data_IF_954063590793
#
_entry.id   IF_954063590793
#
_cell.length_a   1.000
_cell.length_b   1.000
_cell.length_c   1.000
_cell.angle_alpha   90.00
_cell.angle_beta   90.00
_cell.angle_gamma   90.00
#
_symmetry.space_group_name_H-M   'P 1'
#
loop_
_entity.id
_entity.type
_entity.pdbx_description
1 polymer ?
#
# COMPACT_ATOMS: atom_id res chain seq x y z
N UNK A 1 0.56 11.59 14.70
CA UNK A 1 -1.12 11.73 14.06
C UNK A 1 -0.62 10.20 13.65
N UNK A 2 -2.10 9.10 14.51
CA UNK A 2 -2.65 7.96 13.53
C UNK A 2 -3.24 7.40 12.74
N UNK A 3 -2.61 6.86 11.52
CA UNK A 3 -3.36 6.35 10.26
C UNK A 3 -4.13 5.20 10.29
N UNK A 4 -5.42 4.63 10.19
CA UNK A 4 -5.99 3.73 9.80
C UNK A 4 -6.07 3.33 8.38
N UNK A 5 -5.44 1.94 8.46
CA UNK A 5 -6.42 1.58 6.47
C UNK A 5 -6.58 0.20 6.81
N UNK A 6 -7.20 -0.11 5.65
CA UNK A 6 -7.66 -1.37 4.67
C UNK A 6 -6.91 -1.72 3.72
N UNK A 7 -6.37 -2.44 3.75
CA UNK A 7 -5.60 -2.63 2.06
C UNK A 7 -6.61 -4.55 1.47
N UNK A 8 -7.18 -4.16 0.68
CA UNK A 8 -7.73 -5.15 0.11
C UNK A 8 -7.30 -6.10 -1.57
N UNK A 9 -7.30 -7.23 -1.32
CA UNK A 9 -6.64 -7.72 -2.50
C UNK A 9 -7.75 -8.43 -3.59
N UNK A 10 -7.57 -8.55 -4.71
CA UNK A 10 -8.70 -9.09 -5.24
C UNK A 10 -9.18 -10.29 -4.58
N UNK A 11 -8.29 -11.04 -5.11
CA UNK A 11 -8.35 -12.62 -4.28
C UNK A 11 -8.07 -13.02 -3.34
N UNK A 12 -8.41 -14.31 -2.23
CA UNK A 12 -7.56 -14.53 -1.60
C UNK A 12 -6.21 -15.09 -1.57
N UNK A 13 -5.16 -14.74 -1.98
CA UNK A 13 -3.59 -15.07 -2.38
C UNK A 13 -3.44 -16.34 -1.46
N UNK A 14 -2.76 -17.03 -2.60
CA UNK A 14 -1.99 -18.05 -1.83
C UNK A 14 -0.56 -17.66 -2.41
N UNK A 15 0.30 -17.31 -1.17
CA UNK A 15 1.36 -16.48 -0.86
C UNK A 15 2.71 -17.29 -0.86
N UNK A 16 3.84 -17.20 -1.71
CA UNK A 16 5.11 -18.26 -1.83
C UNK A 16 5.41 -17.84 -0.04
N UNK A 17 6.23 -18.55 0.47
CA UNK A 17 7.19 -18.29 2.00
C UNK A 17 7.98 -16.56 1.99
N UNK A 18 8.64 -16.65 0.93
CA UNK A 18 9.32 -15.32 0.72
C UNK A 18 8.44 -13.82 0.53
N UNK A 19 7.10 -14.01 0.22
CA UNK A 19 6.24 -12.77 -0.20
C UNK A 19 6.34 -11.90 1.13
N UNK A 20 6.16 -10.42 0.72
CA UNK A 20 5.93 -9.40 1.75
C UNK A 20 5.19 -8.35 1.40
N UNK A 21 4.37 -7.76 2.31
CA UNK A 21 3.55 -6.48 1.88
C UNK A 21 4.31 -5.65 2.60
N UNK A 22 4.29 -4.32 1.87
CA UNK A 22 5.03 -3.01 2.05
C UNK A 22 4.03 -1.98 2.35
N UNK A 23 4.04 -0.90 3.26
CA UNK A 23 2.88 -0.37 3.13
C UNK A 23 3.88 0.96 3.64
N UNK A 24 3.25 2.01 2.38
CA UNK A 24 3.95 3.14 2.89
C UNK A 24 3.03 4.38 2.70
N UNK A 25 3.10 5.04 3.64
CA UNK A 25 2.97 6.63 3.85
C UNK A 25 4.10 7.33 2.96
N UNK A 26 3.18 8.15 2.38
CA UNK A 26 4.21 9.36 1.43
C UNK A 26 3.94 10.68 1.60
N UNK A 27 4.38 11.19 1.69
CA UNK A 27 4.56 13.06 0.91
C UNK A 27 4.67 13.02 -0.45
N UNK A 28 4.01 13.33 -0.93
CA UNK A 28 3.57 13.53 -2.67
C UNK A 28 3.16 14.40 -2.92
N UNK A 29 3.52 16.05 -1.93
CA UNK A 29 3.31 17.08 -2.05
C UNK A 29 4.09 18.39 -3.62
N UNK A 30 5.37 17.36 -3.62
CA UNK A 30 6.18 17.94 -4.68
C UNK A 30 5.77 16.81 -6.25
N UNK A 31 5.38 17.64 -7.20
CA UNK A 31 5.03 17.21 -8.55
C UNK A 31 6.45 16.53 -9.15
N UNK A 32 7.42 17.40 -8.99
CA UNK A 32 8.80 16.96 -9.83
C UNK A 32 10.06 16.71 -8.87
N UNK A 33 9.38 16.17 -7.52
CA UNK A 33 10.42 15.44 -6.99
C UNK A 33 10.21 14.25 -6.48
N UNK A 34 11.45 13.51 -6.05
CA UNK A 34 10.59 11.89 -5.20
C UNK A 34 9.93 12.27 -4.06
N UNK A 35 9.15 11.61 -4.00
CA UNK A 35 7.94 11.08 -2.55
C UNK A 35 8.76 10.80 -1.82
N UNK A 36 8.57 11.71 -0.26
CA UNK A 36 9.22 11.08 0.79
C UNK A 36 8.67 10.08 1.65
N UNK A 37 9.22 9.10 2.12
CA UNK A 37 8.12 8.14 3.12
C UNK A 37 8.44 8.40 4.12
N UNK A 38 7.10 9.17 4.95
CA UNK A 38 7.02 9.04 6.27
C UNK A 38 7.07 8.03 7.52
N UNK A 39 6.44 7.31 7.01
CA UNK A 39 6.25 5.54 7.39
C UNK A 39 6.23 4.95 6.88
N UNK A 40 6.72 3.12 6.97
CA UNK A 40 6.87 2.09 7.07
C UNK A 40 5.91 0.93 7.55
N UNK A 41 4.84 0.09 7.12
CA UNK A 41 4.70 -1.35 7.49
C UNK A 41 4.96 -2.26 7.02
N UNK A 42 5.27 -3.32 7.45
CA UNK A 42 5.53 -5.02 6.92
C UNK A 42 4.91 -5.87 7.39
N UNK A 43 4.33 -6.90 6.01
CA UNK A 43 3.80 -7.94 6.50
C UNK A 43 4.46 -9.04 5.69
N UNK A 44 4.38 -9.90 6.49
CA UNK A 44 5.00 -11.14 5.72
C UNK A 44 4.06 -12.37 5.77
N UNK A 45 4.40 -13.33 4.48
CA UNK A 45 3.77 -14.16 3.84
C UNK A 45 2.91 -15.38 5.28
N UNK A 46 2.47 -15.36 5.97
CA UNK A 46 2.17 -15.90 7.11
C UNK A 46 1.10 -14.92 7.98
N UNK A 47 1.50 -13.90 8.02
CA UNK A 47 0.41 -12.79 8.31
C UNK A 47 -0.93 -12.33 7.26
N UNK A 48 -0.30 -13.33 6.05
CA UNK A 48 -1.36 -12.41 4.91
C UNK A 48 -1.77 -13.73 4.47
N UNK A 49 -1.88 -15.25 4.53
CA UNK A 49 -1.94 -15.59 4.09
C UNK A 49 -3.95 -16.15 3.93
N UNK A 50 -4.53 -16.44 3.36
CA UNK A 50 -5.56 -16.95 3.33
C UNK A 50 -6.86 -15.47 4.11
N UNK A 51 -6.02 -14.26 3.79
CA UNK A 51 -7.09 -13.24 4.12
C UNK A 51 -7.45 -12.23 3.08
N UNK A 52 -8.24 -11.84 2.77
CA UNK A 52 -9.20 -11.05 1.84
C UNK A 52 -8.78 -9.93 2.03
N UNK A 53 -8.45 -9.24 3.06
CA UNK A 53 -8.03 -7.94 3.50
C UNK A 53 -7.16 -7.73 4.55
N UNK A 54 -6.25 -6.84 4.66
CA UNK A 54 -5.88 -6.43 6.07
C UNK A 54 -6.22 -5.10 6.47
N UNK A 55 -6.57 -5.10 7.79
CA UNK A 55 -6.55 -3.32 8.59
C UNK A 55 -5.19 -3.42 9.28
N UNK A 56 -5.04 -2.40 9.69
CA UNK A 56 -3.62 -2.05 10.41
C UNK A 56 -3.55 -0.22 10.54
N UNK A 57 -2.84 0.18 11.01
CA UNK A 57 -2.55 0.97 11.89
C UNK A 57 -0.86 1.63 11.52
N UNK A 58 -0.87 2.91 11.56
CA UNK A 58 0.79 3.55 11.32
C UNK A 58 0.84 5.11 12.05
N UNK A 59 1.77 5.21 12.44
CA UNK A 59 1.80 6.32 13.47
C UNK A 59 2.89 7.44 12.29
N UNK A 60 2.33 8.69 12.28
CA UNK A 60 3.35 9.30 11.50
C UNK A 60 3.77 10.72 12.33
N UNK A 61 4.94 11.23 11.99
CA UNK A 61 5.62 11.93 12.76
C UNK A 61 5.11 13.43 12.97
N UNK A 62 5.06 13.66 14.04
CA UNK A 62 4.55 14.54 14.85
C UNK A 62 4.27 16.23 13.78
N UNK A 63 5.36 16.15 13.13
CA UNK A 63 5.91 17.22 12.59
C UNK A 63 5.50 17.36 10.51
N UNK A 64 3.96 17.38 10.35
CA UNK A 64 3.77 17.20 8.85
C UNK A 64 3.01 18.47 8.62
N UNK A 65 3.75 19.42 7.41
CA UNK A 65 3.02 20.60 6.99
C UNK A 65 1.56 20.14 6.74
N UNK A 66 0.94 21.01 7.17
CA UNK A 66 -0.80 21.13 6.65
C UNK A 66 -1.23 20.97 5.29
N UNK A 67 -0.07 21.54 4.34
CA UNK A 67 0.04 21.70 3.30
C UNK A 67 -0.01 20.56 2.34
N UNK A 68 0.80 19.35 2.92
CA UNK A 68 1.37 18.25 2.55
C UNK A 68 0.03 17.34 1.91
N UNK A 69 0.31 16.70 0.54
CA UNK A 69 -0.50 16.03 -0.08
C UNK A 69 0.39 14.29 0.44
N UNK A 70 -1.03 13.63 1.47
CA UNK A 70 0.17 12.83 2.16
C UNK A 70 -0.67 11.63 1.59
N UNK A 71 -0.35 10.52 0.49
CA UNK A 71 -0.78 9.15 0.27
C UNK A 71 -0.16 7.89 0.93
N UNK A 72 -1.39 6.55 0.77
CA UNK A 72 -0.80 5.62 0.95
C UNK A 72 -0.32 4.88 0.05
N UNK A 73 0.42 4.01 -0.50
CA UNK A 73 1.58 3.32 -1.40
C UNK A 73 1.13 1.76 -0.59
N UNK A 74 0.98 0.89 -1.64
CA UNK A 74 1.48 -0.37 -0.77
C UNK A 74 1.94 -1.24 -2.26
N UNK A 75 2.90 -2.26 -1.96
CA UNK A 75 3.19 -3.49 -2.82
C UNK A 75 3.91 -4.50 -2.09
N UNK A 76 2.62 -5.39 -2.69
CA UNK A 76 2.80 -7.12 -2.25
C UNK A 76 3.74 -7.86 -3.51
N UNK A 77 5.42 -7.34 -3.03
CA UNK A 77 5.72 -8.69 -3.54
C UNK A 77 5.69 -10.37 -3.32
N UNK A 78 5.76 -10.86 -4.25
CA UNK A 78 5.65 -12.60 -4.20
C UNK A 78 7.42 -13.01 -4.62
N UNK A 79 8.18 -12.37 -4.70
CA UNK A 79 9.17 -12.58 -4.08
C UNK A 79 9.78 -12.49 -2.88
N UNK A 80 9.43 -11.48 -2.47
CA UNK A 80 10.27 -10.81 -1.09
C UNK A 80 11.05 -9.40 -1.85
N UNK A 81 11.60 -9.39 -3.10
CA UNK A 81 12.13 -8.20 -3.46
C UNK A 81 11.34 -6.72 -3.25
N UNK A 82 12.32 -5.94 -2.64
CA UNK A 82 12.02 -4.48 -2.67
C UNK A 82 11.38 -3.62 -4.40
N UNK A 83 11.76 -4.73 -5.36
CA UNK A 83 11.64 -4.03 -6.70
C UNK A 83 9.80 -4.66 -6.82
N UNK A 84 9.59 -4.02 -7.47
CA UNK A 84 8.00 -4.36 -8.40
C UNK A 84 8.53 -4.89 -9.66
N UNK A 85 8.09 -6.37 -9.54
CA UNK A 85 7.89 -7.44 -10.52
C UNK A 85 6.89 -7.32 -11.01
N UNK A 86 6.74 -8.28 -11.73
CA UNK A 86 5.90 -8.72 -12.67
C UNK A 86 4.91 -10.33 -11.56
N UNK A 87 3.69 -10.50 -11.66
CA UNK A 87 2.50 -10.83 -10.87
C UNK A 87 2.78 -10.16 -9.60
N UNK A 88 3.85 -9.00 -8.77
CA UNK A 88 3.23 -8.65 -7.88
C UNK A 88 2.32 -7.81 -8.18
N UNK A 89 1.61 -7.20 -6.71
CA UNK A 89 0.25 -6.54 -6.56
C UNK A 89 0.87 -5.09 -5.98
N UNK A 90 0.65 -3.86 -6.72
CA UNK A 90 0.43 -2.89 -5.68
C UNK A 90 -0.99 -1.85 -6.46
N UNK A 91 -0.71 -0.58 -5.48
CA UNK A 91 -1.53 0.69 -5.59
C UNK A 91 -1.40 0.99 -6.79
N UNK A 92 -2.63 1.27 -7.57
CA UNK A 92 -2.48 1.78 -9.25
C UNK A 92 -3.09 3.40 -8.79
N UNK A 93 -3.73 3.35 -8.12
CA UNK A 93 -4.59 4.81 -7.84
C UNK A 93 -3.62 5.81 -6.26
N UNK A 94 -3.65 6.84 -6.65
CA UNK A 94 -3.57 7.84 -4.84
C UNK A 94 -4.26 7.90 -4.07
N UNK A 95 -4.11 7.39 -3.18
CA UNK A 95 -5.28 7.17 -1.78
C UNK A 95 -4.83 8.28 -0.40
N UNK A 96 -5.18 9.45 -0.87
CA UNK A 96 -5.25 10.20 0.07
C UNK A 96 -5.30 9.71 1.54
N UNK A 97 -4.66 10.05 2.55
CA UNK A 97 -4.73 9.70 3.90
C UNK A 97 -5.99 10.78 4.89
N UNK A 98 -6.28 11.93 3.87
CA UNK A 98 -7.44 12.44 4.73
C UNK A 98 -8.91 11.85 3.83
N UNK A 99 -8.84 10.94 3.00
CA UNK A 99 -10.65 10.64 2.45
C UNK A 99 -10.48 8.58 3.05
N UNK A 100 -10.81 8.56 4.11
CA UNK A 100 -11.32 7.72 4.72
C UNK A 100 -13.14 7.20 4.46
N UNK A 101 -13.11 6.04 4.81
CA UNK A 101 -14.89 5.44 5.05
C UNK A 101 -15.43 5.87 6.19
N UNK A 102 -16.37 5.13 6.51
CA UNK A 102 -17.52 5.60 8.12
C UNK A 102 -16.57 4.91 9.06
N UNK A 103 -15.65 4.25 8.96
CA UNK A 103 -14.60 3.86 10.19
C UNK A 103 -13.53 4.57 10.36
N UNK A 104 -13.41 6.01 9.76
CA UNK A 104 -12.07 6.28 9.77
C UNK A 104 -10.37 5.63 8.85
N UNK A 105 -10.99 4.29 8.14
CA UNK A 105 -9.70 3.65 7.22
C UNK A 105 -9.64 4.33 6.00
N UNK A 106 -8.74 4.31 5.58
CA UNK A 106 -7.94 4.49 4.42
C UNK A 106 -8.51 3.27 3.52
N UNK A 107 -9.53 3.55 2.68
CA UNK A 107 -9.51 1.87 2.01
C UNK A 107 -8.82 1.95 0.61
N UNK A 108 -8.07 1.24 0.37
CA UNK A 108 -7.05 1.08 -0.73
C UNK A 108 -7.10 -0.85 -1.21
N UNK A 109 -7.72 -0.58 -2.51
CA UNK A 109 -7.31 -1.87 -3.61
C UNK A 109 -6.53 -2.14 -3.86
N UNK A 110 -5.47 -3.41 -3.74
CA UNK A 110 -4.46 -3.79 -4.48
C UNK A 110 -4.71 -4.43 -6.15
N UNK A 111 -3.82 -3.77 -6.92
CA UNK A 111 -4.15 -4.57 -8.44
C UNK A 111 -3.03 -5.80 -8.98
N UNK A 112 -2.92 -6.26 -9.64
CA UNK A 112 -1.75 -7.39 -9.94
C UNK A 112 -0.93 -6.62 -11.18
N UNK A 113 -0.13 -6.94 -11.00
CA UNK A 113 1.42 -6.19 -11.83
C UNK A 113 1.18 -6.70 -13.34
N UNK A 114 0.30 -6.82 -13.95
CA UNK A 114 -0.16 -7.88 -15.13
C UNK A 114 0.95 -7.51 -16.20
N UNK A 115 1.29 -8.41 -16.82
CA UNK A 115 2.03 -8.68 -17.83
C UNK A 115 1.20 -8.29 -19.54
N UNK A 116 -0.14 -8.39 -19.44
CA UNK A 116 -0.88 -8.34 -20.36
C UNK A 116 -1.56 -7.12 -20.38
N UNK A 117 -1.34 -5.75 -20.68
CA UNK A 117 -2.04 -4.88 -21.55
C UNK A 117 -2.09 -5.32 -22.69
N UNK A 118 -3.36 -6.24 -23.41
CA UNK A 118 -3.25 -7.19 -24.47
C UNK A 118 -4.45 -5.59 -24.87
N UNK A 119 -3.96 -4.84 -25.57
CA UNK A 119 -4.18 -4.21 -26.76
C UNK A 119 -5.51 -5.43 -27.23
N UNK A 120 -6.98 -4.51 -27.05
CA UNK A 120 -8.25 -4.76 -28.13
C UNK A 120 -8.55 -3.45 -28.65
#
# INVERSE_FOLDING_TARGET
>A
MIVSYRISFPEPLILPSAASLRIEIRDTSLIDAPSVTLAVTLYHADQLANRAFIIGTVELPEQISPKAAITLWAHLSLSGEVRVNKEDFITTSAYPIMKTDEHGQVVVAMQPVDSSARAT
#
